data_IF_972126634848
#
_entry.id   IF_972126634848
#
_cell.length_a   1.000
_cell.length_b   1.000
_cell.length_c   1.000
_cell.angle_alpha   90.00
_cell.angle_beta   90.00
_cell.angle_gamma   90.00
#
_symmetry.space_group_name_H-M   'P 1'
#
loop_
_entity.id
_entity.type
_entity.pdbx_description
1 polymer ?
#
# COMPACT_ATOMS: atom_id res chain seq x y z
N UNK A 1 9.63 31.13 17.92
CA UNK A 1 9.03 29.58 16.92
C UNK A 1 9.99 29.96 16.03
N UNK A 2 10.15 27.54 16.29
CA UNK A 2 11.41 27.47 14.87
C UNK A 2 10.09 26.84 14.02
N UNK A 3 10.38 26.61 12.93
CA UNK A 3 9.56 26.06 12.16
C UNK A 3 10.59 24.35 11.41
N UNK A 4 9.05 23.69 11.42
CA UNK A 4 10.52 22.26 10.90
C UNK A 4 9.57 21.78 9.62
N UNK A 5 10.21 21.59 8.25
CA UNK A 5 9.43 21.00 7.40
C UNK A 5 9.64 19.75 7.72
N UNK A 6 8.71 18.59 7.19
CA UNK A 6 8.18 17.67 7.70
C UNK A 6 7.71 16.92 5.93
N UNK A 7 8.10 15.75 5.59
CA UNK A 7 7.82 15.30 4.49
C UNK A 7 6.56 14.50 5.22
N UNK A 8 4.93 14.57 3.83
CA UNK A 8 3.82 13.99 4.30
C UNK A 8 3.78 13.03 4.92
N UNK A 9 4.56 11.63 4.81
CA UNK A 9 4.21 10.70 5.44
C UNK A 9 5.23 10.90 7.24
N UNK A 10 5.40 11.86 6.75
CA UNK A 10 6.57 11.53 8.47
C UNK A 10 5.46 12.48 9.34
N UNK A 11 4.78 13.59 8.67
CA UNK A 11 3.55 14.33 9.62
C UNK A 11 2.64 13.00 9.71
N UNK A 12 2.15 12.11 8.60
CA UNK A 12 1.00 10.88 8.98
C UNK A 12 1.81 10.08 10.10
N UNK A 13 3.17 9.95 10.17
CA UNK A 13 3.81 8.88 11.05
C UNK A 13 3.10 9.47 12.36
N UNK A 14 3.79 11.00 12.91
CA UNK A 14 3.84 11.34 13.94
C UNK A 14 1.67 11.83 14.54
N UNK A 15 1.20 11.58 13.16
CA UNK A 15 -0.27 11.59 13.87
C UNK A 15 -0.81 10.58 14.51
N UNK A 16 -0.75 9.28 13.83
CA UNK A 16 -1.17 7.90 14.29
C UNK A 16 -1.10 7.66 15.77
N UNK A 17 -0.44 8.56 17.07
CA UNK A 17 -0.54 8.36 18.44
C UNK A 17 -1.91 9.16 19.05
N UNK A 18 -2.01 10.15 17.62
CA UNK A 18 -3.17 10.88 18.05
C UNK A 18 -4.78 10.53 17.43
N UNK A 19 -4.93 9.25 16.80
CA UNK A 19 -6.02 8.74 16.31
C UNK A 19 -6.64 7.76 17.05
N UNK A 20 -8.29 8.25 17.09
CA UNK A 20 -8.95 7.53 17.79
C UNK A 20 -10.41 7.04 17.08
N UNK A 21 -10.95 5.65 17.62
CA UNK A 21 -12.25 5.66 17.28
C UNK A 21 -12.38 5.44 15.52
N UNK A 22 -13.30 6.35 15.39
CA UNK A 22 -13.69 6.75 13.72
C UNK A 22 -13.00 7.47 12.99
N UNK A 23 -11.41 7.58 13.60
CA UNK A 23 -10.64 8.33 12.44
C UNK A 23 -9.72 6.82 11.59
N UNK A 24 -10.15 5.59 12.38
CA UNK A 24 -9.31 4.34 11.88
C UNK A 24 -10.65 3.10 11.63
N UNK A 25 -10.38 2.62 10.80
CA UNK A 25 -10.80 1.35 10.43
C UNK A 25 -10.19 0.34 10.31
N UNK A 26 -10.57 -0.33 10.73
CA UNK A 26 -9.79 -2.06 11.23
C UNK A 26 -10.09 -3.11 9.85
N UNK A 27 -8.88 -3.42 9.18
CA UNK A 27 -9.25 -4.52 8.19
C UNK A 27 -8.47 -5.79 8.66
N UNK A 28 -7.85 -5.70 9.69
CA UNK A 28 -7.23 -7.34 10.55
C UNK A 28 -6.48 -7.01 11.60
N UNK A 29 -6.42 -8.47 11.71
CA UNK A 29 -5.55 -8.41 13.35
C UNK A 29 -6.20 -7.67 14.68
N UNK A 30 -5.45 -7.48 15.25
CA UNK A 30 -5.56 -6.71 17.06
C UNK A 30 -5.00 -6.13 17.05
N UNK A 31 -5.84 -4.55 17.60
CA UNK A 31 -4.69 -3.36 18.01
C UNK A 31 -3.62 -3.32 19.23
N UNK A 32 -2.43 -2.98 18.71
CA UNK A 32 -1.22 -3.33 20.05
C UNK A 32 -1.78 -2.25 20.84
N UNK A 33 -1.76 -2.30 22.18
CA UNK A 33 -1.97 -1.78 23.45
C UNK A 33 -0.72 -0.84 23.65
N UNK A 34 0.92 -1.73 23.29
CA UNK A 34 2.24 -1.11 24.29
C UNK A 34 2.59 -0.47 23.14
N UNK A 35 3.46 0.56 23.24
CA UNK A 35 4.04 1.59 22.42
C UNK A 35 4.95 0.66 21.88
N UNK A 36 5.07 0.46 20.40
CA UNK A 36 5.98 -0.50 19.36
C UNK A 36 6.25 0.18 18.29
N UNK A 37 6.98 -0.25 17.21
CA UNK A 37 6.86 0.42 15.97
C UNK A 37 5.47 0.41 15.26
N UNK A 38 5.44 1.18 14.85
CA UNK A 38 4.48 1.61 13.67
C UNK A 38 4.64 1.96 12.17
N UNK A 39 3.73 1.47 10.99
CA UNK A 39 4.06 2.43 9.87
C UNK A 39 3.07 2.34 8.95
N UNK A 40 3.02 3.71 8.54
CA UNK A 40 2.05 4.15 7.72
C UNK A 40 2.49 4.11 6.19
N UNK A 41 1.72 3.42 5.25
CA UNK A 41 2.21 3.70 4.26
C UNK A 41 0.82 3.63 2.83
N UNK A 42 0.80 3.96 1.93
CA UNK A 42 -0.14 4.14 1.39
C UNK A 42 0.14 4.68 -0.15
N UNK A 43 -0.62 4.39 -1.43
CA UNK A 43 -0.94 4.77 -2.38
C UNK A 43 -1.83 5.90 -2.46
N UNK A 44 -1.04 6.84 -3.68
CA UNK A 44 -1.57 8.23 -3.97
C UNK A 44 -1.33 8.24 -5.28
N UNK A 45 -0.73 9.30 -5.97
CA UNK A 45 0.33 9.51 -6.92
C UNK A 45 1.60 9.02 -7.22
N UNK A 46 1.96 8.83 -6.23
CA UNK A 46 3.09 7.96 -6.04
C UNK A 46 2.99 6.79 -4.80
N UNK A 47 3.77 6.07 -3.98
CA UNK A 47 3.78 5.51 -2.46
C UNK A 47 4.81 5.58 -2.01
N UNK A 48 3.98 6.26 -0.51
CA UNK A 48 4.54 6.91 0.64
C UNK A 48 4.70 6.07 1.79
N UNK A 49 5.67 6.32 2.46
CA UNK A 49 5.71 5.41 3.80
C UNK A 49 6.62 6.32 4.77
N UNK A 50 6.37 5.84 5.97
CA UNK A 50 7.49 6.34 7.06
C UNK A 50 6.76 5.39 8.50
N UNK A 51 8.11 5.05 8.74
CA UNK A 51 8.01 4.43 10.38
C UNK A 51 7.73 5.53 11.69
N UNK A 52 7.26 4.96 12.63
CA UNK A 52 7.09 5.54 13.75
C UNK A 52 7.24 4.49 15.10
N UNK A 53 8.92 4.63 15.38
CA UNK A 53 9.29 4.86 16.70
C UNK A 53 9.35 4.99 17.34
N UNK A 54 8.93 4.22 19.11
CA UNK A 54 8.76 5.22 20.17
C UNK A 54 10.45 5.24 20.65
N UNK A 55 10.29 6.36 21.30
CA UNK A 55 11.65 6.94 22.06
C UNK A 55 11.62 6.21 23.50
N UNK A 56 12.57 5.81 24.36
CA UNK A 56 12.87 5.37 25.72
C UNK A 56 12.81 6.46 26.82
N UNK A 57 12.29 7.65 26.27
CA UNK A 57 12.12 8.52 27.51
C UNK A 57 10.76 9.11 27.18
N UNK A 58 9.84 8.30 26.12
CA UNK A 58 8.83 8.52 25.80
C UNK A 58 8.61 9.56 24.34
N UNK A 59 7.34 9.43 23.66
CA UNK A 59 7.41 10.30 23.02
C UNK A 59 7.60 9.56 21.54
N UNK A 60 8.04 10.27 20.23
CA UNK A 60 7.96 9.65 19.02
C UNK A 60 8.71 10.04 17.86
N UNK A 61 9.72 9.17 17.47
CA UNK A 61 10.27 9.52 16.26
C UNK A 61 9.77 9.21 15.11
N UNK A 62 9.77 9.88 14.06
CA UNK A 62 9.13 9.58 12.55
C UNK A 62 10.55 9.29 11.70
N UNK A 63 10.95 8.13 11.53
CA UNK A 63 11.73 7.36 10.32
C UNK A 63 11.42 7.54 9.05
N UNK A 64 11.91 8.41 7.79
CA UNK A 64 11.01 8.38 6.41
C UNK A 64 11.61 7.05 5.60
N UNK A 65 11.16 6.90 4.84
CA UNK A 65 11.24 5.66 4.15
C UNK A 65 10.91 5.78 2.36
N UNK A 66 11.43 5.07 1.48
CA UNK A 66 11.21 5.18 0.34
C UNK A 66 10.79 4.02 -0.37
N UNK A 67 9.69 3.52 -0.25
CA UNK A 67 9.00 2.45 -0.64
C UNK A 67 8.56 2.01 -2.01
N UNK A 68 8.33 3.40 -2.22
CA UNK A 68 8.15 4.09 -3.94
C UNK A 68 9.26 2.93 -5.18
N UNK A 69 10.63 3.78 -4.67
CA UNK A 69 11.53 3.47 -5.25
C UNK A 69 12.40 1.47 -5.29
N UNK A 70 11.82 1.14 -4.52
CA UNK A 70 12.31 -0.59 -4.23
C UNK A 70 12.17 -1.28 -5.38
N UNK A 71 12.37 -2.27 -5.59
CA UNK A 71 11.99 -3.03 -6.75
C UNK A 71 10.27 -4.26 -6.30
N UNK A 72 9.86 -3.59 -7.33
CA UNK A 72 8.51 -4.63 -6.90
C UNK A 72 8.45 -6.33 -6.77
N UNK A 73 7.91 -6.97 -6.02
CA UNK A 73 8.72 -8.30 -5.59
C UNK A 73 7.53 -9.02 -6.38
N UNK A 74 7.93 -9.88 -7.49
CA UNK A 74 6.99 -10.65 -7.90
C UNK A 74 6.80 -12.17 -7.65
N UNK A 75 6.03 -13.22 -7.46
CA UNK A 75 5.92 -14.59 -6.80
C UNK A 75 5.30 -15.38 -8.06
N UNK A 76 4.79 -15.45 -8.53
CA UNK A 76 4.31 -15.68 -10.25
C UNK A 76 4.89 -15.55 -11.08
N UNK A 77 5.03 -16.74 -12.48
CA UNK A 77 5.10 -16.01 -13.78
C UNK A 77 4.32 -14.98 -14.62
N UNK A 78 3.04 -15.11 -14.19
CA UNK A 78 2.04 -14.31 -14.40
C UNK A 78 2.18 -12.62 -13.80
N UNK A 79 2.81 -12.45 -12.82
CA UNK A 79 3.03 -11.24 -11.90
C UNK A 79 4.42 -10.88 -12.77
N UNK A 80 5.49 -11.71 -13.01
CA UNK A 80 6.53 -11.27 -13.78
C UNK A 80 6.22 -10.75 -15.04
N UNK A 81 5.83 -11.48 -15.84
CA UNK A 81 4.76 -11.45 -17.23
C UNK A 81 4.73 -10.02 -17.21
N UNK A 82 3.80 -9.55 -16.50
CA UNK A 82 2.98 -8.34 -16.12
C UNK A 82 3.35 -7.53 -16.59
N UNK A 83 4.12 -6.98 -14.79
CA UNK A 83 5.80 -6.17 -14.34
C UNK A 83 6.70 -5.89 -15.45
N UNK A 84 7.21 -6.93 -16.51
CA UNK A 84 7.89 -7.09 -17.82
C UNK A 84 7.04 -6.02 -18.84
N UNK A 85 5.71 -6.37 -19.22
CA UNK A 85 5.18 -5.70 -19.82
C UNK A 85 5.00 -4.05 -19.41
N UNK A 86 4.69 -4.21 -18.28
CA UNK A 86 4.37 -2.46 -17.59
C UNK A 86 5.85 -1.61 -17.78
N UNK A 87 7.15 -2.52 -18.27
CA UNK A 87 8.45 -1.80 -17.82
C UNK A 87 8.95 -1.38 -19.26
N UNK A 88 9.25 0.28 -19.12
CA UNK A 88 9.53 1.19 -19.62
C UNK A 88 10.88 0.23 -20.35
N UNK A 89 11.36 0.58 -21.39
CA UNK A 89 12.53 0.02 -22.03
C UNK A 89 13.80 1.00 -21.81
N UNK A 90 14.64 -0.06 -20.85
CA UNK A 90 16.08 0.30 -20.35
C UNK A 90 15.59 1.29 -19.00
N UNK A 91 14.56 1.41 -18.94
CA UNK A 91 14.42 1.97 -16.97
C UNK A 91 14.12 1.16 -15.76
N UNK A 92 14.33 0.93 -14.75
CA UNK A 92 14.10 0.40 -13.53
C UNK A 92 12.74 -0.09 -13.57
N UNK A 93 12.13 -1.08 -13.11
CA UNK A 93 10.76 -0.81 -12.74
C UNK A 93 10.47 -1.16 -10.93
N UNK A 94 10.06 -0.08 -10.80
CA UNK A 94 9.92 0.08 -9.47
C UNK A 94 8.14 -0.41 -8.80
N UNK A 95 8.16 -0.20 -7.41
CA UNK A 95 7.02 -0.39 -6.82
C UNK A 95 6.09 0.89 -7.10
N UNK A 96 6.19 1.63 -7.05
CA UNK A 96 5.73 2.81 -7.32
C UNK A 96 5.00 2.91 -8.91
N UNK A 97 5.75 2.30 -9.92
CA UNK A 97 5.48 2.41 -11.35
C UNK A 97 3.89 1.36 -11.20
N UNK A 98 3.56 0.23 -10.16
CA UNK A 98 2.47 -0.37 -10.02
C UNK A 98 1.60 0.17 -9.08
N UNK A 99 2.23 0.34 -7.79
CA UNK A 99 1.27 0.71 -6.61
C UNK A 99 1.05 2.14 -6.42
N UNK A 100 0.53 2.66 -7.53
CA UNK A 100 0.03 4.01 -7.26
C UNK A 100 -1.25 4.23 -7.88
N UNK A 101 -1.71 5.61 -8.30
CA UNK A 101 -2.52 5.46 -9.24
C UNK A 101 -2.73 5.62 -10.35
N UNK A 102 -1.22 5.88 -11.23
CA UNK A 102 -0.98 6.08 -12.67
C UNK A 102 -0.52 4.72 -12.46
N UNK A 103 0.43 3.83 -11.88
CA UNK A 103 0.39 2.39 -12.00
C UNK A 103 -0.64 1.68 -11.95
N UNK A 104 -1.96 1.71 -11.48
CA UNK A 104 -3.21 0.92 -11.42
C UNK A 104 -3.49 1.40 -13.02
N UNK A 105 -3.78 2.38 -13.67
CA UNK A 105 -4.26 2.47 -14.63
C UNK A 105 -3.34 2.09 -15.77
N UNK A 106 -2.32 2.09 -15.73
CA UNK A 106 -1.22 1.49 -16.61
C UNK A 106 -0.95 -0.67 -16.65
N UNK A 107 -1.43 -0.81 -15.25
CA UNK A 107 -1.95 -1.73 -15.65
C UNK A 107 -3.00 -2.67 -16.08
N UNK A 108 -4.41 -1.40 -16.03
CA UNK A 108 -5.01 -1.53 -16.88
C UNK A 108 -5.17 -1.71 -18.46
N UNK A 109 -4.19 -0.82 -19.07
CA UNK A 109 -3.69 -0.52 -20.10
C UNK A 109 -2.96 -1.47 -20.16
N UNK A 110 -2.10 -1.97 -19.63
CA UNK A 110 -1.00 -3.08 -20.36
C UNK A 110 -1.97 -4.49 -20.52
N UNK A 111 -3.33 -5.00 -19.34
CA UNK A 111 -3.50 -6.14 -19.77
C UNK A 111 -4.69 -6.07 -20.71
N UNK A 112 -5.36 -4.56 -20.68
CA UNK A 112 -6.45 -4.57 -21.37
C UNK A 112 -6.79 -3.33 -22.38
N UNK A 113 -5.48 -3.82 -23.74
CA UNK A 113 -4.74 -2.13 -24.76
C UNK A 113 -6.62 -1.51 -24.97
N UNK A 114 -7.56 -2.15 -25.21
CA UNK A 114 -8.86 -1.85 -25.81
C UNK A 114 -9.84 -1.36 -24.87
N UNK A 115 -9.41 -1.80 -23.28
CA UNK A 115 -10.30 -0.98 -22.36
C UNK A 115 -10.84 0.50 -22.69
N UNK A 116 -11.88 0.17 -22.36
CA UNK A 116 -12.11 1.80 -22.48
C UNK A 116 -12.51 2.56 -21.25
N UNK A 117 -11.71 2.01 -20.02
CA UNK A 117 -11.86 3.06 -18.80
C UNK A 117 -10.17 4.33 -19.16
N UNK A 118 -10.58 5.32 -18.88
CA UNK A 118 -9.23 6.85 -19.24
C UNK A 118 -8.85 7.28 -18.12
N UNK A 119 -9.09 6.82 -16.88
CA UNK A 119 -8.59 7.21 -15.57
C UNK A 119 -8.58 5.86 -14.66
N UNK A 120 -7.73 6.12 -13.67
CA UNK A 120 -7.65 4.88 -11.81
C UNK A 120 -8.98 5.36 -11.42
N UNK A 121 -9.62 6.71 -11.76
CA UNK A 121 -11.22 6.35 -10.54
C UNK A 121 -11.74 5.54 -11.60
N UNK A 122 -12.02 5.80 -12.39
CA UNK A 122 -12.71 4.92 -13.72
C UNK A 122 -12.53 4.13 -13.57
N UNK A 123 -11.32 2.95 -13.26
CA UNK A 123 -10.82 1.77 -13.26
C UNK A 123 -11.53 1.21 -11.81
N UNK A 124 -11.14 1.77 -10.63
CA UNK A 124 -11.35 1.77 -9.30
C UNK A 124 -12.95 1.54 -9.13
N UNK A 125 -14.02 2.26 -9.85
CA UNK A 125 -15.68 2.46 -9.47
C UNK A 125 -15.97 1.51 -10.65
N UNK A 126 -15.43 0.90 -11.79
CA UNK A 126 -15.87 0.04 -12.22
C UNK A 126 -15.42 -1.22 -11.97
N UNK A 127 -14.54 -1.96 -11.43
CA UNK A 127 -14.09 -2.64 -10.29
C UNK A 127 -15.11 -2.95 -9.14
N UNK A 128 -15.60 -1.94 -8.78
CA UNK A 128 -16.30 -2.07 -7.57
C UNK A 128 -18.02 -2.06 -7.37
N UNK A 129 -18.48 -2.02 -8.88
CA UNK A 129 -19.63 -2.21 -9.24
C UNK A 129 -19.85 -3.67 -9.81
N UNK A 130 -18.69 -4.31 -10.14
CA UNK A 130 -18.68 -5.77 -10.63
C UNK A 130 -19.26 -6.21 -11.72
N UNK A 131 -19.20 -4.84 -12.41
CA UNK A 131 -20.00 -4.88 -14.22
C UNK A 131 -18.87 -4.49 -15.26
N UNK A 132 -17.38 -4.45 -14.71
CA UNK A 132 -16.30 -4.84 -15.26
C UNK A 132 -14.98 -5.77 -14.82
N UNK A 133 -15.20 -6.61 -15.36
CA UNK A 133 -14.03 -7.95 -14.81
C UNK A 133 -12.79 -7.77 -15.16
N UNK A 134 -12.84 -6.81 -16.08
CA UNK A 134 -11.05 -6.57 -16.66
C UNK A 134 -11.00 -4.92 -15.81
N UNK A 135 -11.49 -4.17 -15.11
CA UNK A 135 -11.03 -3.71 -14.17
C UNK A 135 -10.95 -4.40 -12.40
N UNK A 136 -12.20 -5.31 -12.08
CA UNK A 136 -12.06 -5.75 -10.95
C UNK A 136 -10.79 -6.94 -10.82
N UNK A 137 -10.37 -7.29 -12.35
CA UNK A 137 -8.98 -8.33 -12.52
C UNK A 137 -7.60 -7.36 -12.28
N UNK A 138 -7.42 -6.10 -12.83
CA UNK A 138 -6.16 -4.96 -12.25
C UNK A 138 -6.51 -4.35 -11.13
N UNK A 139 -7.94 -4.69 -10.15
CA UNK A 139 -7.11 -3.71 -8.93
C UNK A 139 -7.18 -4.66 -8.12
N UNK A 140 -7.31 -6.51 -7.94
CA UNK A 140 -6.66 -7.15 -7.71
C UNK A 140 -5.79 -7.65 -7.84
N UNK A 141 -4.71 -7.57 -8.85
CA UNK A 141 -3.37 -7.37 -9.00
C UNK A 141 -3.05 -6.44 -7.88
N UNK A 142 -3.31 -5.16 -7.60
CA UNK A 142 -2.91 -3.74 -7.51
C UNK A 142 -3.24 -4.25 -6.20
N UNK A 143 -4.32 -4.67 -5.27
CA UNK A 143 -4.15 -4.85 -3.58
C UNK A 143 -3.56 -6.24 -3.33
N UNK A 144 -2.90 -7.22 -4.15
CA UNK A 144 -2.42 -7.96 -4.36
C UNK A 144 -0.65 -7.39 -3.95
N UNK A 145 -0.43 -6.71 -4.79
CA UNK A 145 0.89 -6.22 -4.39
C UNK A 145 0.89 -5.12 -3.78
N UNK A 146 -0.06 -4.45 -2.72
CA UNK A 146 -0.40 -3.50 -1.72
C UNK A 146 0.12 -4.40 -1.22
N UNK A 147 -0.48 -5.25 -0.89
CA UNK A 147 -0.60 -6.16 0.55
C UNK A 147 0.48 -6.53 0.73
N UNK A 148 1.06 -7.44 -0.67
CA UNK A 148 2.68 -7.85 -0.44
C UNK A 148 3.96 -6.88 0.50
N UNK A 149 3.83 -5.62 -0.53
CA UNK A 149 4.67 -4.43 0.11
C UNK A 149 4.21 -4.23 1.22
N UNK A 150 3.55 -4.25 1.68
CA UNK A 150 2.68 -3.60 3.51
C UNK A 150 3.47 -4.48 4.49
N UNK A 151 3.07 -6.04 4.00
CA UNK A 151 3.48 -7.36 4.90
C UNK A 151 5.54 -7.36 5.19
N UNK A 152 5.33 -7.04 3.70
CA UNK A 152 7.58 -6.94 3.78
C UNK A 152 8.33 -5.56 4.56
N UNK A 153 7.11 -4.85 4.48
CA UNK A 153 7.48 -3.47 5.28
C UNK A 153 7.57 -4.14 6.75
N UNK A 154 6.17 -4.28 6.96
CA UNK A 154 5.86 -4.49 8.51
C UNK A 154 7.07 -5.52 9.05
N UNK A 155 7.62 -6.93 8.51
CA UNK A 155 8.38 -7.73 8.54
C UNK A 155 10.05 -6.88 8.86
N UNK A 156 10.36 -6.19 7.75
CA UNK A 156 11.77 -5.23 7.69
C UNK A 156 11.74 -4.23 8.91
N UNK A 157 10.34 -3.75 9.20
CA UNK A 157 10.55 -2.92 10.42
C UNK A 157 10.44 -3.13 11.44
N UNK A 158 9.45 -4.74 11.74
CA UNK A 158 9.03 -5.15 12.78
C UNK A 158 8.13 -4.48 13.65
N UNK A 159 6.94 -3.67 12.75
CA UNK A 159 5.76 -2.77 12.89
C UNK A 159 4.92 -3.33 13.94
N UNK A 160 5.09 -3.69 14.94
CA UNK A 160 4.43 -4.96 15.97
C UNK A 160 3.18 -3.70 16.60
N UNK A 161 3.44 -2.53 16.46
CA UNK A 161 2.59 -1.08 16.78
C UNK A 161 1.47 -0.75 16.12
N UNK A 162 1.81 -2.14 14.60
CA UNK A 162 0.23 -1.57 13.84
C UNK A 162 0.77 -1.20 12.15
N UNK A 163 0.42 -1.90 11.39
CA UNK A 163 0.36 -1.12 9.90
C UNK A 163 -0.63 -0.50 9.60
N UNK A 164 -0.86 0.58 8.93
CA UNK A 164 -1.66 1.75 8.97
C UNK A 164 -1.58 2.19 7.17
N UNK A 165 -2.43 1.91 6.30
CA UNK A 165 -2.69 2.11 5.30
C UNK A 165 -3.66 3.49 4.72
N UNK A 166 -3.10 4.59 4.65
CA UNK A 166 -3.32 5.60 4.30
C UNK A 166 -3.17 5.91 2.92
N UNK A 167 -3.16 7.41 2.09
CA UNK A 167 -3.54 7.78 0.55
C UNK A 167 -4.88 7.55 0.40
N UNK A 168 -4.84 8.25 -0.58
CA UNK A 168 -6.31 8.71 -1.59
C UNK A 168 -7.19 7.97 -2.04
N UNK A 169 -6.28 6.82 -2.53
CA UNK A 169 -6.56 5.11 -3.18
C UNK A 169 -7.47 4.31 -1.88
N UNK A 170 -6.81 4.30 -0.67
CA UNK A 170 -7.58 3.33 0.54
C UNK A 170 -8.55 3.56 0.65
N UNK A 171 -9.52 4.48 0.82
CA UNK A 171 -10.78 4.48 1.67
C UNK A 171 -11.58 4.17 0.23
N UNK A 172 -11.27 4.33 -1.09
CA UNK A 172 -12.21 4.36 -2.01
C UNK A 172 -12.50 2.47 -2.37
N UNK A 173 -11.16 1.94 -2.11
CA UNK A 173 -10.84 0.30 -2.09
C UNK A 173 -11.52 -0.33 -0.41
N UNK A 174 -12.01 0.18 0.01
CA UNK A 174 -11.33 -0.48 2.13
C UNK A 174 -12.23 -1.44 1.73
N UNK A 175 -13.82 -1.70 1.36
CA UNK A 175 -14.52 -3.04 1.09
C UNK A 175 -13.66 -4.05 0.44
N UNK A 176 -12.88 -4.25 -0.69
CA UNK A 176 -12.28 -4.81 -0.73
C UNK A 176 -11.24 -5.47 -0.30
N UNK A 177 -10.32 -4.28 0.75
CA UNK A 177 -9.30 -4.75 1.74
C UNK A 177 -10.21 -5.58 2.62
N UNK A 178 -11.24 -5.18 2.68
CA UNK A 178 -11.35 -6.29 4.28
C UNK A 178 -12.36 -7.32 3.95
N UNK A 179 -12.69 -7.71 2.64
CA UNK A 179 -13.04 -8.80 2.17
C UNK A 179 -12.10 -10.51 2.32
N UNK A 180 -10.95 -9.89 2.61
CA UNK A 180 -10.53 -10.96 3.16
C UNK A 180 -8.85 -11.15 1.94
N UNK A 181 -8.47 -11.16 1.21
CA UNK A 181 -7.67 -11.71 0.07
C UNK A 181 -6.53 -10.52 0.58
N UNK A 182 -6.73 -9.32 0.85
CA UNK A 182 -5.55 -8.72 0.74
C UNK A 182 -5.01 -8.99 2.57
N UNK A 183 -5.41 -9.27 3.34
CA UNK A 183 -5.17 -9.75 4.46
C UNK A 183 -4.35 -11.50 4.30
N UNK A 184 -4.83 -12.19 3.52
CA UNK A 184 -4.34 -13.22 3.40
C UNK A 184 -2.90 -12.93 2.31
N UNK A 185 -2.50 -12.35 1.46
CA UNK A 185 -1.36 -11.89 1.25
C UNK A 185 -0.20 -11.67 2.17
N UNK A 186 -0.88 -10.41 2.68
CA UNK A 186 -0.52 -9.52 3.48
C UNK A 186 0.60 -10.55 4.94
N UNK A 187 -0.18 -11.64 5.25
CA UNK A 187 0.66 -12.66 6.15
C UNK A 187 0.91 -13.78 5.63
N UNK A 188 1.02 -13.70 4.46
CA UNK A 188 1.93 -14.87 4.04
C UNK A 188 2.79 -14.58 3.68
N UNK A 189 4.20 -14.64 4.69
CA UNK A 189 5.24 -14.52 5.19
C UNK A 189 6.14 -15.67 5.39
N UNK A 190 5.91 -17.11 4.63
CA UNK A 190 6.16 -18.27 5.25
C UNK A 190 6.48 -18.84 6.31
N UNK A 191 7.58 -19.24 7.05
CA UNK A 191 7.65 -19.52 7.85
C UNK A 191 7.81 -18.69 9.14
N UNK A 192 6.61 -17.62 8.80
CA UNK A 192 6.88 -16.59 10.05
C UNK A 192 5.14 -15.72 9.97
N UNK A 193 4.27 -16.56 9.69
CA UNK A 193 3.05 -16.69 8.62
C UNK A 193 2.06 -16.49 9.90
N UNK A 194 2.14 -17.01 11.04
CA UNK A 194 1.88 -17.49 12.61
C UNK A 194 1.60 -16.06 12.83
#
# INVERSE_FOLDING_TARGET
>A
KRIRLLNDYEALALSLPHLQGDDLVQIGGQASASPKLKIVIGPGTGLGMAALAPLPKGGWMALPCEPGHITLPTETQGEFDLREAMRRPGAAFTTEDAISGGGLYLMYRTLFPNGALESPEAVIQAALSGHDAHAAKTLDHFITWLARIMGDAAMLLQARGGVYLAGGIAPSIIEKLQAGAFRKVFEDKGKIAD
#
